data_IF_781604452166
#
_entry.id   IF_781604452166
#
_cell.length_a   1.000
_cell.length_b   1.000
_cell.length_c   1.000
_cell.angle_alpha   90.00
_cell.angle_beta   90.00
_cell.angle_gamma   90.00
#
_symmetry.space_group_name_H-M   'P 1'
#
loop_
_entity.id
_entity.type
_entity.pdbx_description
1 polymer ?
#
# COMPACT_ATOMS: atom_id res chain seq x y z
N UNK A 1 15.84 -25.65 10.29
CA UNK A 1 15.10 -23.98 11.81
C UNK A 1 16.53 -22.79 11.26
N UNK A 2 15.59 -22.38 10.52
CA UNK A 2 16.44 -20.66 10.04
C UNK A 2 16.43 -19.89 11.46
N UNK A 3 17.62 -19.45 12.44
CA UNK A 3 17.66 -18.91 13.70
C UNK A 3 16.63 -17.61 13.44
N UNK A 4 15.65 -16.38 13.85
CA UNK A 4 15.14 -16.03 13.56
C UNK A 4 16.25 -14.52 13.93
N UNK A 5 16.95 -14.49 12.94
CA UNK A 5 17.60 -13.21 12.49
C UNK A 5 16.41 -11.87 13.15
N UNK A 6 16.86 -10.70 14.24
CA UNK A 6 16.36 -9.66 14.53
C UNK A 6 16.35 -8.75 13.15
N UNK A 7 15.39 -8.83 11.58
CA UNK A 7 15.32 -8.09 10.75
C UNK A 7 15.03 -6.75 10.81
N UNK A 8 16.05 -5.58 10.78
CA UNK A 8 15.50 -4.22 10.61
C UNK A 8 14.14 -3.87 10.24
N UNK A 9 13.83 -3.41 11.93
CA UNK A 9 12.17 -3.19 11.50
C UNK A 9 12.34 -1.63 11.79
N UNK A 10 11.62 -1.59 10.43
CA UNK A 10 11.93 0.84 9.99
C UNK A 10 10.85 0.78 11.29
N UNK A 11 10.89 2.28 11.88
CA UNK A 11 10.21 2.84 12.45
C UNK A 11 8.72 3.18 11.87
N UNK A 12 8.22 3.15 12.63
CA UNK A 12 6.30 3.43 11.77
C UNK A 12 6.22 4.61 11.39
N UNK A 13 5.97 5.08 10.28
CA UNK A 13 5.74 6.05 9.66
C UNK A 13 4.70 7.14 10.37
N UNK A 14 4.96 8.43 10.73
CA UNK A 14 3.86 9.28 11.40
C UNK A 14 3.26 10.22 9.70
N UNK A 15 1.85 10.73 10.04
CA UNK A 15 1.47 11.64 9.12
C UNK A 15 0.84 13.12 9.86
N UNK A 16 1.51 13.95 8.93
CA UNK A 16 0.69 15.13 9.29
C UNK A 16 -1.13 15.53 9.22
N UNK A 17 -1.45 14.75 8.22
CA UNK A 17 -2.75 14.76 7.37
C UNK A 17 -3.35 13.08 8.10
N UNK A 18 -4.22 12.55 8.18
CA UNK A 18 -4.64 11.23 8.07
C UNK A 18 -4.70 10.69 7.31
N UNK A 19 -4.43 9.25 6.59
CA UNK A 19 -3.86 8.32 5.95
C UNK A 19 -5.19 7.57 6.35
N UNK A 20 -6.06 6.83 4.87
CA UNK A 20 -7.05 5.97 4.96
C UNK A 20 -6.91 5.16 4.50
N UNK A 21 -6.46 3.33 4.34
CA UNK A 21 -6.25 2.34 4.25
C UNK A 21 -7.68 1.81 3.69
N UNK A 22 -7.78 0.74 3.09
CA UNK A 22 -8.43 -0.43 2.44
C UNK A 22 -7.83 -1.61 2.97
N UNK A 23 -7.92 -2.40 3.31
CA UNK A 23 -7.45 -3.66 3.99
C UNK A 23 -8.35 -4.98 3.02
N UNK A 24 -7.84 -5.71 2.07
CA UNK A 24 -8.36 -6.63 1.29
C UNK A 24 -7.93 -7.92 1.77
N UNK A 25 -8.58 -8.83 1.56
CA UNK A 25 -8.72 -10.13 2.59
C UNK A 25 -9.27 -11.17 2.03
N UNK A 26 -8.29 -11.93 1.71
CA UNK A 26 -9.06 -13.49 1.53
C UNK A 26 -9.02 -14.40 2.40
N UNK A 27 -10.34 -14.54 3.17
CA UNK A 27 -10.56 -15.30 4.34
C UNK A 27 -10.45 -16.52 4.23
N UNK A 28 -10.00 -17.40 3.28
CA UNK A 28 -9.94 -19.19 3.11
C UNK A 28 -10.15 -19.56 4.52
N UNK A 29 -8.86 -19.15 5.12
CA UNK A 29 -8.70 -19.43 6.58
C UNK A 29 -8.97 -18.65 7.66
N UNK A 30 -10.08 -18.79 8.01
CA UNK A 30 -10.78 -17.63 9.02
C UNK A 30 -9.92 -17.19 10.13
N UNK A 31 -9.32 -17.94 11.20
CA UNK A 31 -8.71 -17.43 12.04
C UNK A 31 -7.26 -16.86 11.40
N UNK A 32 -6.77 -17.24 10.42
CA UNK A 32 -5.17 -17.00 10.60
C UNK A 32 -5.86 -16.00 9.53
N UNK A 33 -6.90 -15.28 9.04
CA UNK A 33 -7.18 -13.99 8.29
C UNK A 33 -7.42 -13.25 10.02
N UNK A 34 -8.06 -13.49 10.23
CA UNK A 34 -8.34 -12.76 11.47
C UNK A 34 -7.31 -12.32 12.35
N UNK A 35 -6.17 -13.14 12.55
CA UNK A 35 -4.68 -12.28 12.82
C UNK A 35 -4.31 -11.99 12.09
N UNK A 36 -4.06 -11.66 10.87
CA UNK A 36 -3.34 -10.89 10.08
C UNK A 36 -4.21 -9.80 9.97
N UNK A 37 -5.73 -9.70 9.84
CA UNK A 37 -6.50 -8.49 10.01
C UNK A 37 -6.07 -7.42 11.05
N UNK A 38 -5.83 -8.42 12.33
CA UNK A 38 -5.68 -7.94 13.44
C UNK A 38 -3.79 -7.06 13.67
N UNK A 39 -3.48 -7.73 13.27
CA UNK A 39 -1.94 -7.15 12.98
C UNK A 39 -1.79 -5.70 12.04
N UNK A 40 -2.74 -5.73 11.23
CA UNK A 40 -2.92 -4.50 9.90
C UNK A 40 -3.24 -3.66 10.82
N UNK A 41 -4.73 -3.75 11.04
CA UNK A 41 -5.42 -2.47 11.76
C UNK A 41 -4.77 -1.96 13.65
N UNK A 42 -3.82 -2.75 13.83
CA UNK A 42 -3.24 -1.98 15.14
C UNK A 42 -1.98 -1.41 14.68
N UNK A 43 -1.56 -2.07 13.26
CA UNK A 43 0.08 -0.95 13.30
C UNK A 43 -0.98 0.32 12.60
N UNK A 44 -1.73 0.10 11.43
CA UNK A 44 -2.41 1.16 10.67
C UNK A 44 -2.89 2.58 11.89
N UNK A 45 -3.76 1.91 12.92
CA UNK A 45 -4.28 2.69 14.13
C UNK A 45 -2.76 2.96 15.06
N UNK A 46 -1.96 2.67 15.10
CA UNK A 46 -1.03 3.08 15.60
C UNK A 46 0.18 4.33 14.99
N UNK A 47 -0.16 3.98 13.96
CA UNK A 47 0.24 5.35 12.62
C UNK A 47 -0.98 6.25 12.33
N UNK A 48 -1.82 6.66 13.24
CA UNK A 48 -2.79 7.55 13.64
C UNK A 48 -3.56 7.31 12.07
N UNK A 49 -3.88 6.21 11.30
CA UNK A 49 -4.63 6.02 10.36
C UNK A 49 -5.79 5.30 10.39
N UNK A 50 -6.73 5.08 9.44
CA UNK A 50 -8.21 4.64 9.89
C UNK A 50 -7.79 3.78 8.26
N UNK A 51 -8.60 2.35 8.65
CA UNK A 51 -9.05 1.01 7.56
C UNK A 51 -10.80 0.87 7.27
N UNK A 52 -10.74 0.67 6.22
CA UNK A 52 -11.38 -0.43 6.04
C UNK A 52 -11.38 -1.48 5.23
N UNK A 53 -12.08 -2.81 5.61
CA UNK A 53 -11.88 -4.17 5.34
C UNK A 53 -12.90 -4.54 4.81
N UNK A 54 -12.80 -5.15 3.29
CA UNK A 54 -13.64 -5.89 2.07
C UNK A 54 -13.04 -7.63 2.15
N UNK A 55 -13.98 -8.18 2.47
CA UNK A 55 -13.34 -9.63 1.68
C UNK A 55 -13.58 -9.95 0.43
N UNK A 56 -13.02 -11.14 0.16
CA UNK A 56 -12.88 -11.62 -1.29
C UNK A 56 -12.71 -13.37 -1.10
N UNK A 57 -13.07 -13.87 -1.92
CA UNK A 57 -13.02 -14.94 -1.76
C UNK A 57 -11.66 -15.81 -1.91
N UNK A 58 -10.75 -15.38 -2.94
CA UNK A 58 -9.63 -15.53 -2.85
C UNK A 58 -8.61 -15.09 -2.91
N UNK A 59 -7.40 -15.77 -2.80
CA UNK A 59 -5.78 -14.65 -2.92
C UNK A 59 -5.66 -14.09 -4.45
N UNK A 60 -6.52 -14.36 -5.28
CA UNK A 60 -6.57 -14.83 -6.93
C UNK A 60 -7.53 -12.92 -6.87
N UNK A 61 -8.75 -13.08 -6.12
CA UNK A 61 -9.45 -12.05 -6.16
C UNK A 61 -8.87 -10.21 -5.85
N UNK A 62 -7.79 -10.48 -4.93
CA UNK A 62 -7.01 -9.63 -3.95
C UNK A 62 -6.75 -8.24 -4.45
N UNK A 63 -5.91 -8.63 -6.06
CA UNK A 63 -5.62 -7.16 -6.87
C UNK A 63 -6.41 -6.83 -7.70
N UNK A 64 -7.42 -7.43 -8.16
CA UNK A 64 -8.76 -7.08 -8.58
C UNK A 64 -9.48 -6.42 -8.01
N UNK A 65 -9.55 -6.75 -6.90
CA UNK A 65 -10.82 -5.79 -5.67
C UNK A 65 -9.95 -4.25 -5.34
N UNK A 66 -8.55 -4.94 -5.05
CA UNK A 66 -7.39 -3.70 -5.20
C UNK A 66 -7.88 -2.06 -5.99
N UNK A 67 -7.66 -3.09 -7.24
CA UNK A 67 -7.96 -1.59 -8.55
C UNK A 67 -9.13 -1.62 -8.60
N UNK A 68 -10.09 -2.19 -8.53
CA UNK A 68 -11.18 -1.52 -8.24
C UNK A 68 -11.61 -0.33 -7.32
N UNK A 69 -11.00 -0.67 -6.10
CA UNK A 69 -11.13 0.22 -5.12
C UNK A 69 -10.27 1.43 -5.62
N UNK A 70 -9.17 1.63 -6.44
CA UNK A 70 -8.35 2.55 -6.30
C UNK A 70 -8.60 3.64 -7.41
N UNK A 71 -9.53 2.99 -8.42
CA UNK A 71 -10.20 3.71 -9.44
C UNK A 71 -11.85 4.70 -8.80
N UNK A 72 -12.05 3.69 -7.87
CA UNK A 72 -13.54 4.34 -7.22
C UNK A 72 -13.76 5.12 -6.39
N UNK A 73 -12.93 4.91 -5.42
CA UNK A 73 -12.68 5.54 -3.58
C UNK A 73 -11.43 5.90 -3.50
N UNK A 74 -11.43 6.74 -2.52
CA UNK A 74 -10.54 7.40 -2.21
C UNK A 74 -9.37 7.07 -1.01
N UNK A 75 -8.77 6.24 -1.34
CA UNK A 75 -7.71 5.15 -0.23
C UNK A 75 -5.82 5.78 -0.65
N UNK A 76 -5.42 6.20 0.68
CA UNK A 76 -4.10 6.29 0.32
C UNK A 76 -3.13 5.15 0.05
N UNK A 77 -3.63 4.10 0.52
CA UNK A 77 -3.17 2.74 0.02
C UNK A 77 -3.56 1.44 0.81
N UNK A 78 -3.10 0.33 0.23
CA UNK A 78 -3.76 -0.70 0.05
C UNK A 78 -3.15 -2.12 1.56
N UNK A 79 -3.97 -2.65 1.57
CA UNK A 79 -3.43 -3.69 2.64
C UNK A 79 -3.95 -5.60 1.96
N UNK A 80 -2.96 -6.54 1.44
CA UNK A 80 -3.14 -6.97 0.71
C UNK A 80 -3.16 -8.40 1.49
N UNK A 81 -4.31 -8.84 1.79
CA UNK A 81 -3.79 -10.10 3.09
C UNK A 81 -4.82 -11.35 2.56
N UNK A 82 -3.91 -12.55 2.94
CA UNK A 82 -4.31 -13.83 2.75
C UNK A 82 -3.56 -14.73 3.33
N UNK A 83 -3.78 -16.47 3.07
CA UNK A 83 -2.98 -17.17 3.17
C UNK A 83 -3.48 -18.81 2.77
N UNK A 84 -2.16 -19.20 1.53
CA UNK A 84 -2.04 -20.23 0.57
C UNK A 84 -1.06 -20.88 1.32
N UNK A 85 -2.15 -22.57 1.93
CA UNK A 85 -1.37 -23.50 2.20
C UNK A 85 -0.88 -24.38 1.17
N UNK A 86 0.08 -25.25 1.10
CA UNK A 86 0.30 -26.02 -0.15
C UNK A 86 -0.41 -27.16 0.04
N UNK A 87 -1.25 -27.14 -1.02
CA UNK A 87 -1.67 -29.06 -0.81
C UNK A 87 -1.23 -30.20 -1.82
N UNK A 88 -1.68 -30.87 -2.82
CA UNK A 88 -1.63 -31.89 -3.36
C UNK A 88 -1.21 -31.20 -4.69
N UNK A 89 -1.74 -30.26 -5.26
CA UNK A 89 -1.18 -29.77 -6.57
C UNK A 89 -0.90 -28.76 -6.63
N UNK A 90 -0.54 -28.15 -8.14
CA UNK A 90 0.47 -26.98 -8.69
C UNK A 90 -0.37 -26.11 -8.36
N UNK A 91 -1.80 -26.17 -8.10
CA UNK A 91 -2.95 -25.06 -8.05
C UNK A 91 -1.97 -24.27 -6.64
N UNK A 92 -1.30 -24.57 -6.03
CA UNK A 92 -0.35 -23.76 -4.88
C UNK A 92 0.12 -22.28 -5.50
N UNK A 93 1.61 -23.25 -6.71
CA UNK A 93 2.21 -22.54 -7.25
C UNK A 93 1.18 -21.78 -7.90
N UNK A 94 -0.09 -21.36 -8.41
CA UNK A 94 -0.67 -20.89 -9.41
C UNK A 94 -0.96 -19.72 -8.51
N UNK A 95 -1.97 -20.02 -7.53
CA UNK A 95 -2.65 -18.89 -6.52
C UNK A 95 -1.38 -17.80 -6.25
N UNK A 96 -0.13 -18.77 -5.66
CA UNK A 96 1.08 -17.58 -4.69
C UNK A 96 1.75 -16.79 -5.57
N UNK A 97 1.97 -17.17 -6.90
CA UNK A 97 2.71 -16.93 -8.26
C UNK A 97 1.87 -15.38 -8.31
N UNK A 98 0.81 -15.77 -8.92
CA UNK A 98 -0.14 -15.19 -9.52
C UNK A 98 -0.75 -14.23 -8.96
N UNK A 99 -1.36 -13.99 -7.59
CA UNK A 99 -1.66 -13.05 -6.99
C UNK A 99 -0.51 -11.91 -6.59
N UNK A 100 1.04 -12.64 -6.15
CA UNK A 100 2.05 -11.58 -5.64
C UNK A 100 2.02 -10.91 -6.76
N UNK A 101 2.50 -11.77 -8.32
CA UNK A 101 2.52 -11.01 -9.53
C UNK A 101 2.03 -9.27 -9.84
N UNK A 102 0.12 -9.64 -9.89
CA UNK A 102 -0.58 -9.22 -9.78
C UNK A 102 -0.57 -7.72 -8.99
N UNK A 103 -0.22 -8.17 -7.31
CA UNK A 103 0.26 -7.47 -6.59
C UNK A 103 1.35 -5.99 -6.85
N UNK A 104 2.12 -6.84 -7.50
CA UNK A 104 3.17 -6.29 -7.60
C UNK A 104 3.67 -5.51 -8.53
N UNK A 105 2.51 -5.69 -10.20
CA UNK A 105 2.24 -4.99 -10.95
C UNK A 105 1.58 -3.95 -10.84
N UNK A 106 0.52 -3.73 -9.94
CA UNK A 106 -0.07 -2.57 -9.64
C UNK A 106 0.82 -1.75 -9.04
N UNK A 107 1.63 -2.11 -8.03
CA UNK A 107 2.48 -1.41 -6.89
C UNK A 107 3.62 -0.28 -8.28
N UNK A 108 4.04 -1.14 -8.73
CA UNK A 108 5.20 -0.67 -9.91
C UNK A 108 4.45 0.21 -10.97
N UNK A 109 2.65 0.47 -10.85
CA UNK A 109 2.13 1.32 -11.49
C UNK A 109 1.75 2.64 -10.78
N UNK A 110 2.45 2.47 -8.94
CA UNK A 110 2.11 3.60 -8.24
C UNK A 110 1.53 3.16 -7.32
N UNK A 111 0.40 2.32 -6.75
CA UNK A 111 -0.39 2.18 -5.51
C UNK A 111 0.36 2.01 -4.42
N UNK A 112 0.49 2.40 -3.18
CA UNK A 112 1.06 1.90 -2.14
C UNK A 112 0.33 0.54 -1.56
N UNK A 113 0.91 -0.58 -1.66
CA UNK A 113 0.33 -1.79 -1.60
C UNK A 113 1.49 -2.47 -0.35
N UNK A 114 0.97 -2.72 0.55
CA UNK A 114 1.41 -4.00 1.58
C UNK A 114 1.24 -5.48 1.31
N UNK A 115 2.42 -6.14 0.81
CA UNK A 115 1.77 -7.84 0.83
C UNK A 115 1.64 -8.56 2.03
N UNK A 116 1.16 -8.91 2.71
CA UNK A 116 0.30 -9.86 3.74
C UNK A 116 0.19 -10.88 3.01
N UNK A 117 -0.05 -11.54 1.80
CA UNK A 117 -0.33 -13.20 1.10
C UNK A 117 0.42 -14.20 1.94
N UNK A 118 0.04 -14.87 2.70
CA UNK A 118 1.03 -16.03 3.35
C UNK A 118 1.26 -17.54 2.70
N UNK A 119 2.23 -17.74 2.00
CA UNK A 119 2.79 -18.85 1.27
C UNK A 119 3.27 -19.41 2.17
N UNK A 120 2.91 -20.59 2.63
CA UNK A 120 3.27 -21.87 3.37
C UNK A 120 2.88 -22.99 3.15
N UNK A 121 3.94 -24.17 3.46
CA UNK A 121 4.12 -25.31 3.35
C UNK A 121 2.84 -26.62 4.58
N UNK A 122 2.38 -25.08 5.53
CA UNK A 122 1.32 -25.95 6.92
C UNK A 122 0.70 -25.16 7.39
N UNK A 123 -0.36 -25.35 8.58
CA UNK A 123 -0.97 -24.87 9.33
C UNK A 123 -0.20 -24.10 10.55
N UNK A 124 0.57 -24.69 10.69
CA UNK A 124 1.75 -24.17 11.45
C UNK A 124 2.71 -22.97 11.34
N UNK A 125 3.12 -23.55 10.18
CA UNK A 125 3.78 -22.02 9.57
C UNK A 125 2.70 -20.77 9.41
N UNK A 126 1.91 -21.24 9.30
CA UNK A 126 0.59 -20.07 8.71
C UNK A 126 -0.01 -19.19 10.24
N UNK A 127 0.06 -19.91 11.33
CA UNK A 127 -0.39 -19.52 12.49
C UNK A 127 0.67 -18.88 13.15
N UNK A 128 2.31 -19.18 13.09
CA UNK A 128 2.96 -18.67 13.24
C UNK A 128 3.67 -16.76 13.25
N UNK A 129 3.53 -17.10 11.58
CA UNK A 129 3.33 -15.68 10.80
C UNK A 129 2.11 -14.93 10.93
N UNK A 130 0.97 -15.15 11.06
CA UNK A 130 -0.23 -14.56 11.29
C UNK A 130 -0.58 -13.97 12.69
N UNK A 131 0.06 -14.83 13.58
CA UNK A 131 0.20 -14.18 14.56
C UNK A 131 0.43 -12.84 15.17
N UNK A 132 -0.22 -11.94 16.04
CA UNK A 132 -0.03 -10.53 15.69
C UNK A 132 1.35 -10.49 16.93
N UNK A 133 1.34 -11.50 17.96
CA UNK A 133 2.47 -11.85 19.13
C UNK A 133 3.42 -12.01 18.60
N UNK A 134 3.49 -12.66 17.71
CA UNK A 134 4.79 -13.86 16.80
C UNK A 134 5.57 -12.97 15.88
N UNK A 135 4.92 -13.27 14.51
CA UNK A 135 5.80 -12.67 13.39
C UNK A 135 5.06 -11.71 12.97
N UNK A 136 3.90 -11.92 13.23
CA UNK A 136 3.08 -10.60 12.97
C UNK A 136 3.19 -9.94 11.50
N UNK A 137 2.46 -10.63 10.28
CA UNK A 137 3.07 -10.67 9.11
C UNK A 137 1.84 -9.93 8.54
N UNK A 138 0.55 -9.64 9.33
CA UNK A 138 -0.69 -8.55 8.74
C UNK A 138 -0.22 -6.98 9.20
N UNK A 139 0.91 -7.01 10.53
CA UNK A 139 0.85 -5.73 10.87
C UNK A 139 2.78 -5.01 9.28
N UNK A 140 3.59 -6.51 9.39
CA UNK A 140 4.24 -6.14 8.59
C UNK A 140 3.55 -5.23 7.27
N UNK A 141 2.87 -6.18 6.45
CA UNK A 141 2.21 -5.58 5.65
C UNK A 141 1.49 -3.88 5.30
N UNK A 142 0.83 -3.69 7.08
CA UNK A 142 0.56 -2.63 7.26
C UNK A 142 1.76 -1.49 7.04
N UNK A 143 2.34 -1.73 7.63
CA UNK A 143 3.91 -1.38 7.60
C UNK A 143 4.20 -0.45 6.58
N UNK A 144 4.63 -1.97 5.56
CA UNK A 144 4.88 -1.42 4.22
C UNK A 144 4.05 -0.29 3.29
N UNK A 145 2.58 -0.60 3.70
CA UNK A 145 2.10 0.15 2.93
C UNK A 145 2.71 1.38 3.48
N UNK A 146 2.32 1.93 4.58
CA UNK A 146 2.58 3.15 5.39
C UNK A 146 3.80 3.52 4.66
N UNK A 147 5.17 3.21 4.49
CA UNK A 147 6.29 3.85 3.98
C UNK A 147 5.70 3.85 2.74
N UNK A 148 4.90 3.36 1.94
CA UNK A 148 4.96 3.56 0.83
C UNK A 148 4.44 5.46 0.35
N UNK A 149 2.95 5.16 1.23
CA UNK A 149 2.30 6.27 1.70
C UNK A 149 3.13 7.66 2.05
N UNK A 150 4.03 7.16 3.10
CA UNK A 150 5.19 8.31 3.49
C UNK A 150 6.19 8.45 2.46
N UNK A 151 6.72 7.97 1.18
CA UNK A 151 7.56 7.91 0.23
C UNK A 151 6.81 9.41 -0.92
N UNK A 152 5.48 8.24 -1.24
CA UNK A 152 4.59 9.07 -1.89
C UNK A 152 4.11 10.14 -1.61
N UNK A 153 3.93 10.94 -0.15
CA UNK A 153 3.67 11.88 0.27
C UNK A 153 4.72 12.87 0.12
N UNK A 154 6.22 12.27 0.90
CA UNK A 154 7.25 13.44 0.53
C UNK A 154 7.52 14.27 -0.97
N UNK A 155 7.79 12.87 -1.74
CA UNK A 155 8.18 13.11 -2.98
C UNK A 155 6.75 13.98 -3.97
N UNK A 156 5.75 13.74 -3.84
CA UNK A 156 4.50 14.04 -4.33
C UNK A 156 4.18 16.09 -3.71
N UNK A 157 4.58 16.04 -2.69
CA UNK A 157 4.70 17.58 -1.71
C UNK A 157 5.89 17.92 -2.27
N UNK A 158 6.89 17.69 -2.93
CA UNK A 158 7.97 18.60 -3.10
C UNK A 158 7.89 19.00 -5.26
N UNK A 159 7.06 20.24 -4.97
CA UNK A 159 6.74 21.05 -5.81
C UNK A 159 8.30 22.02 -6.22
N UNK A 160 9.35 21.20 -6.44
CA UNK A 160 10.65 22.00 -7.03
C UNK A 160 10.41 22.09 -8.07
N UNK A 161 9.97 22.81 -9.30
CA UNK A 161 10.56 23.91 -10.11
C UNK A 161 9.80 22.48 -11.96
N UNK A 162 9.05 22.06 -11.28
CA UNK A 162 8.51 20.79 -12.41
C UNK A 162 7.92 21.69 -13.56
N UNK A 163 7.73 22.26 -14.48
CA UNK A 163 7.02 22.75 -14.83
C UNK A 163 7.53 24.45 -15.50
N UNK A 164 7.13 24.83 -16.78
CA UNK A 164 7.11 26.23 -17.61
C UNK A 164 6.97 27.14 -16.48
N UNK A 165 7.33 27.72 -15.49
CA UNK A 165 7.25 28.96 -15.16
C UNK A 165 7.45 29.97 -16.15
N UNK A 166 6.36 30.67 -16.60
CA UNK A 166 6.27 32.06 -17.30
C UNK A 166 7.21 32.61 -16.22
N UNK A 167 7.86 33.33 -17.13
CA UNK A 167 8.68 34.79 -16.85
C UNK A 167 7.94 35.47 -15.88
N UNK A 168 8.58 35.88 -14.50
CA UNK A 168 7.65 36.77 -13.76
C UNK A 168 7.37 38.13 -14.43
N UNK A 169 5.76 38.21 -14.63
CA UNK A 169 5.27 39.33 -14.82
C UNK A 169 5.95 40.28 -15.91
N UNK A 170 5.68 40.33 -17.02
CA UNK A 170 6.33 41.47 -17.73
C UNK A 170 5.15 40.91 -18.84
N UNK A 171 3.79 41.26 -18.50
CA UNK A 171 2.68 41.53 -19.78
C UNK A 171 2.87 42.98 -20.66
N UNK A 172 3.68 42.52 -21.52
CA UNK A 172 3.95 43.81 -22.43
C UNK A 172 2.33 44.27 -23.27
N UNK A 173 1.58 44.80 -22.90
CA UNK A 173 0.40 45.16 -23.63
C UNK A 173 0.89 46.04 -24.92
N UNK A 174 0.44 45.15 -25.80
CA UNK A 174 0.56 45.92 -26.83
C UNK A 174 -0.62 47.13 -27.06
N UNK A 175 -0.22 48.21 -26.45
CA UNK A 175 -0.87 49.04 -26.75
C UNK A 175 -1.15 50.55 -25.78
N UNK A 176 -0.32 51.72 -26.76
CA UNK A 176 -0.41 52.84 -26.03
C UNK A 176 1.41 53.34 -25.25
N UNK A 177 2.13 53.78 -25.98
CA UNK A 177 2.79 55.15 -25.97
C UNK A 177 2.35 56.00 -27.09
N UNK A 178 1.46 56.78 -26.47
CA UNK A 178 1.55 58.12 -27.32
C UNK A 178 2.02 58.98 -26.37
N UNK A 179 2.93 59.80 -27.16
CA UNK A 179 3.31 60.74 -26.97
C UNK A 179 4.57 61.76 -25.86
N UNK A 180 5.53 61.98 -25.75
CA UNK A 180 6.42 63.36 -25.35
C UNK A 180 7.03 63.46 -26.41
N UNK A 181 6.38 64.79 -27.78
CA UNK A 181 7.48 65.66 -28.16
C UNK A 181 8.73 66.33 -27.60
N UNK A 182 9.67 66.54 -27.92
CA UNK A 182 10.65 67.75 -27.38
C UNK A 182 11.59 67.40 -28.82
N UNK A 183 12.28 68.70 -29.57
CA UNK A 183 12.68 69.49 -30.16
C UNK A 183 13.89 68.22 -30.82
#
# INVERSE_FOLDING_TARGET
MAEQDKHGVLPTPKFEDPVKLLIVVAPFYRAIADDLVRGAKAEIEAAGGSCEVVEVPGALEIPTAIAMADRQCNFDGYVALGCVIRGETTHYETVCNDSSRAIQLLGLQGLCIGNGILTVENDAQAEVRANPEKMNKGGGAAAAALHLIALRRKWGASKKGVGFKPPSESILVAGDSNGSTTA
#
